data_IF_397551140590
#
_entry.id   IF_397551140590
#
_cell.length_a   1.000
_cell.length_b   1.000
_cell.length_c   1.000
_cell.angle_alpha   90.00
_cell.angle_beta   90.00
_cell.angle_gamma   90.00
#
_symmetry.space_group_name_H-M   'P 1'
#
loop_
_entity.id
_entity.type
_entity.pdbx_description
1 polymer ?
#
# COMPACT_ATOMS: atom_id res chain seq x y z
N UNK A 1 -0.92 34.88 -5.21
CA UNK A 1 -0.02 35.03 -6.76
C UNK A 1 1.77 34.79 -6.07
N UNK A 2 2.50 33.99 -6.46
CA UNK A 2 4.00 33.97 -6.33
C UNK A 2 4.39 34.64 -7.32
N UNK A 3 5.35 34.57 -7.31
CA UNK A 3 6.32 35.29 -8.67
C UNK A 3 7.79 35.10 -7.94
N UNK A 4 8.63 35.01 -9.20
CA UNK A 4 10.50 34.41 -8.77
C UNK A 4 11.10 35.32 -10.11
N UNK A 5 12.01 35.65 -9.86
CA UNK A 5 12.70 36.01 -10.65
C UNK A 5 14.17 35.56 -10.56
N UNK A 6 14.98 34.59 -11.66
CA UNK A 6 15.63 33.87 -11.54
C UNK A 6 16.76 33.93 -13.09
N UNK A 7 18.21 34.12 -12.33
CA UNK A 7 18.89 34.32 -14.05
C UNK A 7 19.38 33.16 -14.20
N UNK A 8 19.25 32.48 -15.10
CA UNK A 8 20.24 31.13 -15.64
C UNK A 8 21.40 31.28 -16.80
N UNK A 9 22.53 30.82 -16.61
CA UNK A 9 23.44 30.96 -17.48
C UNK A 9 23.72 29.88 -18.22
N UNK A 10 24.14 30.05 -19.99
CA UNK A 10 24.80 29.00 -20.54
C UNK A 10 25.87 28.89 -19.95
N UNK A 11 26.51 27.36 -20.04
CA UNK A 11 27.89 26.75 -19.87
C UNK A 11 29.12 27.22 -20.61
N UNK A 12 29.51 28.17 -20.18
CA UNK A 12 30.96 28.89 -21.45
C UNK A 12 31.51 27.39 -21.63
N UNK A 13 32.09 27.20 -22.72
CA UNK A 13 33.43 26.34 -23.30
C UNK A 13 33.67 26.91 -24.06
N UNK A 14 35.03 27.37 -24.28
CA UNK A 14 36.14 28.53 -24.93
C UNK A 14 36.17 27.15 -26.66
N UNK A 15 36.97 28.03 -27.16
CA UNK A 15 36.79 27.83 -28.81
C UNK A 15 37.71 26.42 -29.03
N UNK A 16 38.85 26.14 -28.19
CA UNK A 16 39.42 24.74 -28.01
C UNK A 16 38.86 23.87 -27.90
N UNK A 17 38.35 23.86 -26.37
CA UNK A 17 37.54 22.79 -25.91
C UNK A 17 36.13 22.17 -27.08
N UNK A 18 35.31 23.55 -27.58
CA UNK A 18 34.68 23.08 -28.15
C UNK A 18 34.98 22.23 -29.45
N UNK A 19 36.09 22.56 -30.53
CA UNK A 19 36.99 21.92 -31.37
C UNK A 19 37.03 20.65 -30.83
N UNK A 20 37.72 20.51 -29.76
CA UNK A 20 38.30 19.05 -30.15
C UNK A 20 37.11 18.40 -28.88
N UNK A 21 36.01 18.77 -28.82
CA UNK A 21 34.13 18.30 -28.25
C UNK A 21 34.14 17.86 -29.53
N UNK A 22 33.74 18.92 -30.40
CA UNK A 22 33.48 18.49 -32.07
C UNK A 22 34.51 17.25 -32.47
N UNK A 23 35.47 17.29 -33.08
CA UNK A 23 35.91 16.50 -33.41
C UNK A 23 35.93 15.37 -33.21
N UNK A 24 36.45 14.78 -31.76
CA UNK A 24 36.04 13.76 -30.90
C UNK A 24 34.61 13.06 -31.16
N UNK A 25 33.25 13.62 -31.32
CA UNK A 25 32.22 13.57 -31.84
C UNK A 25 31.55 13.53 -32.89
N UNK A 26 32.55 13.70 -34.05
CA UNK A 26 32.05 14.23 -35.07
C UNK A 26 31.15 12.84 -35.67
N UNK A 27 31.52 11.62 -35.84
CA UNK A 27 31.27 10.47 -36.27
C UNK A 27 29.59 10.68 -35.69
N UNK A 28 29.15 10.76 -34.45
CA UNK A 28 27.87 10.50 -33.66
C UNK A 28 27.10 11.77 -34.32
N UNK A 29 28.05 13.07 -34.86
CA UNK A 29 26.63 14.34 -35.30
C UNK A 29 26.32 13.80 -36.78
N UNK A 30 27.08 13.09 -36.85
CA UNK A 30 27.11 13.41 -38.70
C UNK A 30 25.95 12.11 -38.93
N UNK A 31 25.82 11.14 -37.85
CA UNK A 31 24.74 10.20 -37.46
C UNK A 31 23.51 10.40 -37.49
N UNK A 32 23.42 11.78 -36.68
CA UNK A 32 22.66 12.19 -35.83
C UNK A 32 21.86 12.00 -34.62
N UNK A 33 22.72 10.75 -34.31
CA UNK A 33 22.88 10.76 -32.55
C UNK A 33 23.23 11.29 -31.66
N UNK A 34 24.03 12.24 -31.78
CA UNK A 34 24.72 13.65 -31.05
C UNK A 34 23.84 14.78 -31.54
N UNK A 35 23.68 15.62 -30.79
CA UNK A 35 23.19 17.10 -30.96
C UNK A 35 23.66 18.39 -30.33
N UNK A 36 24.63 19.44 -31.17
CA UNK A 36 25.08 20.72 -30.04
C UNK A 36 23.73 21.09 -29.86
N UNK A 37 23.20 20.79 -28.72
CA UNK A 37 21.82 21.31 -27.67
C UNK A 37 22.48 20.96 -25.95
N UNK A 38 22.32 22.18 -25.82
CA UNK A 38 22.62 22.54 -24.29
C UNK A 38 21.06 22.75 -23.15
N UNK A 39 21.22 21.56 -23.16
CA UNK A 39 20.30 21.82 -21.66
C UNK A 39 20.06 22.37 -20.50
N UNK A 40 19.59 23.64 -19.95
CA UNK A 40 19.82 24.51 -18.89
C UNK A 40 18.95 24.40 -17.85
N UNK A 41 18.91 23.87 -16.44
CA UNK A 41 17.80 23.70 -15.65
C UNK A 41 17.95 24.81 -14.91
N UNK A 42 16.89 25.75 -14.34
CA UNK A 42 16.90 26.63 -13.51
C UNK A 42 15.58 26.70 -12.42
N UNK A 43 15.85 25.88 -11.80
CA UNK A 43 15.00 26.25 -10.28
C UNK A 43 14.30 27.55 -10.07
N UNK A 44 12.90 27.61 -10.36
CA UNK A 44 11.90 28.61 -10.11
C UNK A 44 11.75 29.14 -8.64
N UNK A 45 11.33 27.89 -7.82
CA UNK A 45 11.11 27.66 -6.57
C UNK A 45 11.66 26.45 -6.03
N UNK A 46 11.94 26.85 -4.81
CA UNK A 46 12.92 25.87 -4.13
C UNK A 46 11.81 25.11 -2.77
N UNK A 47 10.87 25.55 -2.34
CA UNK A 47 9.89 25.16 -1.74
C UNK A 47 8.66 26.28 -1.75
N UNK A 48 8.12 25.59 -2.96
CA UNK A 48 6.67 26.03 -3.36
C UNK A 48 5.41 25.29 -2.39
N UNK A 49 4.70 25.91 -1.39
CA UNK A 49 3.81 25.55 -0.86
C UNK A 49 2.65 26.28 -1.24
N UNK A 50 1.22 25.52 -1.71
CA UNK A 50 0.39 26.05 -2.30
C UNK A 50 -0.47 26.39 -1.08
N UNK A 51 -1.40 27.67 -1.10
CA UNK A 51 -2.42 27.88 -0.04
C UNK A 51 -3.35 27.44 -0.70
N UNK A 52 -4.32 26.58 0.29
CA UNK A 52 -5.58 26.04 0.24
C UNK A 52 -6.44 26.58 -0.21
N UNK A 53 -6.81 28.17 0.39
CA UNK A 53 -7.56 29.22 0.08
C UNK A 53 -7.99 29.81 -1.54
N UNK A 54 -6.19 29.78 -1.96
CA UNK A 54 -5.95 30.53 -3.38
C UNK A 54 -4.82 29.75 -4.29
N UNK A 55 -5.67 28.28 -4.65
CA UNK A 55 -4.69 27.34 -5.36
C UNK A 55 -4.31 27.95 -6.96
N UNK A 56 -2.89 27.86 -7.49
CA UNK A 56 -2.96 28.10 -8.82
C UNK A 56 -3.19 27.37 -9.45
N UNK A 57 -4.06 28.47 -10.36
CA UNK A 57 -4.51 26.93 -11.65
C UNK A 57 -3.29 27.64 -12.94
N UNK A 58 -3.09 28.66 -12.96
CA UNK A 58 -2.09 29.31 -14.23
C UNK A 58 -0.92 29.44 -13.65
N UNK A 59 0.46 29.06 -14.99
CA UNK A 59 1.49 29.11 -14.74
C UNK A 59 1.83 29.86 -15.90
N UNK A 60 2.58 31.27 -15.47
CA UNK A 60 2.81 32.00 -17.35
C UNK A 60 4.91 32.51 -16.66
N UNK A 61 5.45 32.15 -17.70
CA UNK A 61 6.80 31.69 -17.65
C UNK A 61 7.16 33.24 -18.59
N UNK A 62 8.13 34.15 -18.17
CA UNK A 62 9.13 34.88 -19.73
C UNK A 62 10.19 34.82 -19.26
N UNK A 63 11.04 34.76 -20.41
CA UNK A 63 12.18 34.85 -20.62
C UNK A 63 12.77 36.17 -21.24
N UNK A 64 13.30 37.08 -20.16
CA UNK A 64 13.71 38.31 -20.74
C UNK A 64 15.02 38.45 -21.06
N UNK A 65 15.45 37.86 -23.06
CA UNK A 65 16.26 38.26 -23.32
C UNK A 65 16.17 38.33 -24.78
N UNK A 66 16.21 39.07 -25.70
CA UNK A 66 15.93 38.79 -26.82
C UNK A 66 17.16 38.25 -27.98
N UNK A 67 18.35 38.18 -27.45
CA UNK A 67 19.53 37.37 -28.53
C UNK A 67 19.17 35.83 -28.13
N UNK A 68 18.41 35.66 -27.49
CA UNK A 68 19.11 33.83 -27.09
C UNK A 68 17.36 33.01 -28.13
N UNK A 69 18.00 32.10 -28.18
CA UNK A 69 16.91 30.77 -29.30
C UNK A 69 16.78 29.88 -28.26
N UNK A 70 15.48 29.44 -28.27
CA UNK A 70 15.10 28.48 -27.33
C UNK A 70 14.17 27.95 -28.27
N UNK A 71 14.50 26.35 -28.43
CA UNK A 71 13.73 25.45 -28.91
C UNK A 71 12.81 24.81 -28.37
N UNK A 72 12.73 24.54 -26.99
CA UNK A 72 12.23 23.77 -25.92
C UNK A 72 11.92 24.00 -24.75
N UNK A 73 11.04 24.38 -24.22
CA UNK A 73 11.18 24.73 -23.14
C UNK A 73 9.89 23.82 -22.14
N UNK A 74 10.35 23.05 -21.10
CA UNK A 74 9.44 22.32 -20.06
C UNK A 74 9.64 22.68 -18.90
N UNK A 75 8.45 22.78 -18.24
CA UNK A 75 8.06 23.13 -16.63
C UNK A 75 8.64 21.92 -15.79
N UNK A 76 9.24 21.50 -14.89
CA UNK A 76 9.30 20.27 -14.72
C UNK A 76 8.92 20.75 -12.71
N UNK A 77 7.70 19.83 -12.26
CA UNK A 77 7.48 19.98 -10.86
C UNK A 77 7.39 18.77 -10.21
N UNK A 78 8.23 19.36 -9.50
CA UNK A 78 9.01 18.02 -8.57
C UNK A 78 8.19 17.95 -6.98
N UNK A 79 7.93 17.02 -6.88
CA UNK A 79 7.36 16.86 -5.10
C UNK A 79 7.79 16.59 -4.07
N UNK A 80 8.42 17.43 -3.39
CA UNK A 80 9.45 16.89 -1.97
C UNK A 80 8.33 16.62 -1.14
N UNK A 81 8.23 15.34 -0.78
CA UNK A 81 7.46 14.36 0.17
C UNK A 81 8.19 14.54 1.46
N UNK A 82 7.87 14.08 2.62
CA UNK A 82 8.80 14.04 3.63
C UNK A 82 7.78 13.03 4.45
N UNK A 83 8.73 12.33 5.50
CA UNK A 83 7.92 10.88 5.98
C UNK A 83 7.02 10.07 5.32
N UNK A 84 6.16 9.49 5.51
CA UNK A 84 5.61 8.83 5.38
C UNK A 84 4.61 8.11 3.78
N UNK A 85 4.75 10.18 3.64
CA UNK A 85 4.38 10.27 2.01
C UNK A 85 5.47 10.08 1.12
N UNK A 86 6.76 10.67 1.43
CA UNK A 86 8.14 9.71 0.66
C UNK A 86 7.79 8.70 0.14
N UNK A 87 7.50 7.57 1.54
CA UNK A 87 7.83 6.48 1.03
C UNK A 87 7.11 5.65 0.08
N UNK A 88 5.72 6.26 0.65
CA UNK A 88 4.26 5.71 -0.41
C UNK A 88 4.60 6.04 -1.58
N UNK A 89 5.28 7.57 -2.07
CA UNK A 89 5.47 8.38 -3.36
C UNK A 89 6.54 7.02 -4.67
N UNK A 90 7.78 6.79 -3.63
CA UNK A 90 8.71 6.17 -3.91
C UNK A 90 8.50 4.67 -4.00
N UNK A 91 7.89 4.57 -3.08
CA UNK A 91 7.65 2.59 -3.31
C UNK A 91 6.35 2.19 -2.64
N UNK A 92 5.31 2.46 -3.37
CA UNK A 92 4.08 1.84 -3.20
C UNK A 92 3.77 0.78 -2.65
N UNK A 93 4.35 -0.20 -3.07
CA UNK A 93 3.94 -1.80 -3.32
C UNK A 93 4.90 -2.14 -1.45
N UNK A 94 5.88 -1.84 -1.68
CA UNK A 94 6.64 -2.18 0.04
C UNK A 94 5.86 -1.17 0.83
N UNK A 95 5.09 0.12 1.07
CA UNK A 95 4.49 0.83 1.64
C UNK A 95 3.28 -0.09 1.79
N UNK A 96 2.48 -0.62 0.78
CA UNK A 96 1.17 -1.42 0.99
C UNK A 96 1.45 -2.38 1.95
N UNK A 97 2.79 -3.29 1.86
CA UNK A 97 3.27 -4.52 2.22
C UNK A 97 3.18 -4.47 3.71
N UNK A 98 3.58 -3.50 4.42
CA UNK A 98 4.32 -3.02 5.21
C UNK A 98 2.75 -2.53 6.10
N UNK A 99 2.36 -1.64 5.56
CA UNK A 99 1.05 -1.57 6.48
C UNK A 99 -0.23 -2.96 6.70
N UNK A 100 0.14 -3.48 5.47
CA UNK A 100 -1.01 -4.68 5.60
C UNK A 100 -0.60 -5.72 6.64
N UNK A 101 0.95 -5.57 6.60
CA UNK A 101 1.64 -7.06 7.99
C UNK A 101 1.45 -6.42 8.93
N UNK A 102 1.81 -5.13 9.54
CA UNK A 102 1.42 -4.14 10.32
C UNK A 102 0.05 -4.42 10.75
N UNK A 103 -0.86 -4.46 10.19
CA UNK A 103 -2.51 -4.69 10.72
C UNK A 103 -2.71 -6.32 10.57
N UNK A 104 -2.22 -6.71 9.60
CA UNK A 104 -2.61 -8.52 9.89
C UNK A 104 -2.16 -9.07 11.39
N UNK A 105 -0.71 -8.39 11.82
CA UNK A 105 0.04 -8.83 12.75
C UNK A 105 -0.59 -8.33 14.03
N UNK A 106 -1.32 -7.29 14.13
CA UNK A 106 -1.89 -6.69 15.33
C UNK A 106 -3.15 -7.07 15.82
N UNK A 107 -3.63 -7.64 14.26
CA UNK A 107 -5.00 -8.31 14.56
C UNK A 107 -4.71 -10.08 15.02
N UNK A 108 -3.52 -10.66 14.62
CA UNK A 108 -3.30 -12.07 14.70
C UNK A 108 -2.86 -11.80 15.99
N UNK A 109 -2.27 -10.86 16.77
CA UNK A 109 -1.91 -10.47 17.89
C UNK A 109 -2.85 -10.71 19.04
N UNK A 110 -4.00 -9.76 18.83
CA UNK A 110 -5.17 -9.93 19.56
C UNK A 110 -5.83 -11.19 19.71
N UNK A 111 -6.05 -11.58 18.50
CA UNK A 111 -6.53 -13.46 18.56
C UNK A 111 -5.79 -14.14 19.11
N UNK A 112 -4.64 -14.26 18.95
CA UNK A 112 -3.55 -15.12 19.74
C UNK A 112 -3.79 -14.40 21.14
N UNK A 113 -3.79 -13.42 21.95
CA UNK A 113 -4.00 -13.22 23.22
C UNK A 113 -5.30 -13.53 23.68
N UNK A 114 -6.30 -13.22 23.06
CA UNK A 114 -7.79 -13.60 23.21
C UNK A 114 -7.87 -15.16 23.69
N UNK A 115 -6.95 -16.05 22.28
CA UNK A 115 -7.12 -17.48 22.52
C UNK A 115 -6.26 -17.96 23.66
N UNK A 116 -5.37 -17.32 24.38
CA UNK A 116 -4.46 -17.89 24.99
C UNK A 116 -5.54 -17.40 26.86
N UNK A 117 -6.13 -16.07 26.38
CA UNK A 117 -6.55 -16.08 28.18
C UNK A 117 -8.24 -16.83 27.82
N UNK A 118 -8.91 -17.37 26.57
CA UNK A 118 -9.52 -17.90 26.77
C UNK A 118 -9.42 -19.48 26.11
N UNK A 119 -7.98 -19.78 26.26
CA UNK A 119 -7.67 -21.39 27.00
C UNK A 119 -8.26 -21.85 28.31
N UNK A 120 -9.10 -22.86 28.43
CA UNK A 120 -9.93 -23.06 29.50
C UNK A 120 -9.14 -23.66 30.18
N UNK A 121 -8.18 -23.80 31.35
CA UNK A 121 -8.06 -24.89 32.23
C UNK A 121 -8.53 -26.15 31.96
N UNK A 122 -7.66 -27.22 31.48
CA UNK A 122 -8.13 -28.83 31.10
C UNK A 122 -8.74 -29.04 32.04
N UNK A 123 -9.82 -29.63 32.02
CA UNK A 123 -10.74 -29.85 33.00
C UNK A 123 -10.07 -30.87 34.05
N UNK A 124 -9.94 -30.97 34.77
CA UNK A 124 -9.48 -31.06 36.49
C UNK A 124 -10.61 -32.21 35.84
N UNK A 125 -10.09 -33.64 35.45
CA UNK A 125 -11.13 -34.66 35.77
C UNK A 125 -10.75 -35.21 36.63
N UNK A 126 -12.49 -34.81 37.58
CA UNK A 126 -13.02 -35.66 38.54
C UNK A 126 -13.14 -36.58 38.81
N UNK A 127 -12.30 -37.14 39.42
CA UNK A 127 -11.60 -38.37 39.56
C UNK A 127 -12.98 -38.48 40.71
N UNK A 128 -13.48 -39.33 40.41
CA UNK A 128 -14.97 -40.26 41.75
C UNK A 128 -14.57 -40.51 42.30
N UNK A 129 -13.93 -40.73 43.77
CA UNK A 129 -14.04 -40.95 44.89
C UNK A 129 -14.60 -41.75 45.77
N UNK A 130 -15.29 -42.20 44.75
CA UNK A 130 -16.41 -42.98 45.70
C UNK A 130 -15.75 -44.65 46.16
N UNK A 131 -14.83 -44.43 47.30
CA UNK A 131 -14.62 -45.43 48.15
C UNK A 131 -15.98 -45.74 48.90
N UNK A 132 -16.98 -46.82 48.56
CA UNK A 132 -17.24 -48.25 49.07
C UNK A 132 -17.94 -48.85 48.52
N UNK A 133 -17.17 -50.18 48.40
CA UNK A 133 -17.97 -51.49 48.34
C UNK A 133 -18.25 -52.60 48.04
N UNK A 134 -17.73 -53.94 47.56
CA UNK A 134 -18.34 -55.12 46.96
C UNK A 134 -18.46 -54.97 45.98
N UNK A 135 -17.72 -56.07 44.87
CA UNK A 135 -16.96 -57.95 45.72
C UNK A 135 -17.09 -58.12 44.05
N UNK A 136 -15.63 -59.24 44.14
CA UNK A 136 -15.58 -60.12 42.91
C UNK A 136 -15.24 -59.65 42.06
N UNK A 137 -13.96 -59.62 41.15
CA UNK A 137 -13.22 -61.44 41.23
C UNK A 137 -12.61 -61.52 39.63
N UNK A 138 -11.55 -61.07 39.23
CA UNK A 138 -11.01 -61.24 37.53
C UNK A 138 -10.10 -59.98 36.87
N UNK A 139 -9.05 -60.63 37.36
CA UNK A 139 -7.49 -60.94 36.76
C UNK A 139 -7.57 -60.00 34.76
N UNK A 140 -6.65 -59.17 34.71
CA UNK A 140 -5.94 -58.97 34.11
C UNK A 140 -5.74 -59.26 32.28
N UNK A 141 -5.90 -58.08 31.34
CA UNK A 141 -4.45 -57.97 30.32
C UNK A 141 -5.07 -58.60 28.97
N UNK A 142 -4.66 -57.94 27.99
CA UNK A 142 -3.99 -57.01 27.34
C UNK A 142 -4.60 -56.52 25.81
N UNK A 143 -3.82 -54.96 25.49
CA UNK A 143 -3.40 -54.97 24.07
C UNK A 143 -4.93 -54.59 23.09
N UNK A 144 -4.90 -53.46 22.85
CA UNK A 144 -4.84 -52.60 21.67
C UNK A 144 -6.19 -53.59 20.34
N UNK A 145 -6.58 -52.12 19.80
CA UNK A 145 -6.99 -51.72 18.50
C UNK A 145 -7.42 -50.60 18.00
N UNK A 146 -6.53 -49.78 17.29
CA UNK A 146 -7.03 -48.52 16.79
C UNK A 146 -7.91 -48.20 15.73
N UNK A 147 -8.39 -47.42 14.87
CA UNK A 147 -8.88 -47.53 14.19
C UNK A 147 -10.50 -47.04 13.90
N UNK A 148 -11.44 -45.30 13.23
CA UNK A 148 -11.93 -45.20 12.52
C UNK A 148 -13.23 -44.82 13.22
N UNK A 149 -14.07 -43.64 13.58
CA UNK A 149 -15.42 -43.38 13.39
C UNK A 149 -15.32 -41.46 13.46
N UNK A 150 -15.33 -41.43 11.61
CA UNK A 150 -16.06 -40.25 11.54
C UNK A 150 -17.31 -39.87 11.49
N UNK A 151 -17.91 -38.87 11.72
CA UNK A 151 -19.36 -38.55 11.72
C UNK A 151 -19.34 -36.89 12.27
N UNK A 152 -19.09 -36.11 11.64
CA UNK A 152 -19.96 -35.24 10.83
C UNK A 152 -21.44 -34.90 11.32
N UNK A 153 -21.19 -33.98 11.49
CA UNK A 153 -22.30 -32.75 11.42
C UNK A 153 -22.67 -32.41 13.24
N UNK A 154 -22.96 -31.35 13.44
CA UNK A 154 -23.64 -30.22 13.67
C UNK A 154 -23.86 -28.77 13.84
N UNK A 155 -23.23 -28.08 13.26
CA UNK A 155 -23.25 -26.73 12.81
C UNK A 155 -24.48 -25.90 12.95
N UNK A 156 -24.49 -25.78 14.51
CA UNK A 156 -25.46 -24.99 15.13
C UNK A 156 -25.18 -23.71 14.15
N UNK A 157 -25.37 -23.04 13.07
CA UNK A 157 -25.92 -22.10 12.85
C UNK A 157 -27.04 -20.84 13.05
N UNK A 158 -26.68 -19.59 13.45
CA UNK A 158 -28.15 -18.63 14.23
C UNK A 158 -28.99 -18.26 13.22
N UNK A 159 -30.12 -17.97 14.17
CA UNK A 159 -31.70 -17.91 13.49
C UNK A 159 -31.58 -16.30 12.77
N UNK A 160 -30.53 -15.88 13.12
CA UNK A 160 -30.84 -14.45 12.23
C UNK A 160 -30.82 -14.32 10.24
N UNK A 161 -30.15 -15.46 10.28
CA UNK A 161 -30.20 -15.63 8.57
C UNK A 161 -31.78 -16.08 8.41
N UNK A 162 -32.33 -16.31 8.88
CA UNK A 162 -34.06 -16.79 8.49
C UNK A 162 -34.77 -15.40 8.50
N UNK A 163 -34.52 -14.78 9.66
CA UNK A 163 -35.71 -13.72 9.52
C UNK A 163 -35.25 -12.32 8.68
N UNK A 164 -33.62 -12.40 7.96
CA UNK A 164 -33.64 -11.63 7.24
C UNK A 164 -34.48 -11.87 5.47
N UNK A 165 -34.31 -13.40 5.20
CA UNK A 165 -35.09 -13.66 4.19
C UNK A 165 -36.49 -13.77 4.26
N UNK A 166 -37.38 -13.86 5.13
CA UNK A 166 -38.63 -13.70 5.87
C UNK A 166 -38.90 -12.19 5.73
N UNK A 167 -37.60 -11.95 5.79
CA UNK A 167 -38.11 -9.81 5.80
C UNK A 167 -37.99 -9.40 4.46
N UNK A 168 -36.99 -9.96 3.58
CA UNK A 168 -37.10 -9.78 2.46
C UNK A 168 -38.44 -10.04 1.49
N UNK A 169 -38.96 -11.34 1.83
CA UNK A 169 -40.03 -11.79 0.77
C UNK A 169 -41.22 -11.10 1.06
N UNK A 170 -41.26 -10.65 2.45
CA UNK A 170 -42.45 -9.78 2.53
C UNK A 170 -42.31 -8.04 2.40
N UNK A 171 -41.14 -7.67 1.83
CA UNK A 171 -41.45 -6.66 1.24
C UNK A 171 -41.49 -6.62 -0.54
N UNK A 172 -40.81 -7.82 -1.19
CA UNK A 172 -41.62 -7.98 -2.31
C UNK A 172 -42.73 -8.08 -2.63
N UNK A 173 -43.24 -8.81 -1.96
CA UNK A 173 -45.20 -8.96 -1.75
C UNK A 173 -45.77 -8.01 -1.65
N UNK A 174 -45.38 -6.38 -0.91
CA UNK A 174 -46.17 -5.45 -0.56
C UNK A 174 -45.79 -5.18 -2.18
N UNK A 175 -44.38 -5.07 -2.55
CA UNK A 175 -43.91 -3.99 -4.47
C UNK A 175 -45.19 -4.36 -5.55
N UNK A 176 -45.67 -6.02 -5.35
CA UNK A 176 -46.98 -6.50 -6.49
C UNK A 176 -48.18 -6.15 -6.62
N UNK A 177 -48.76 -5.56 -4.67
CA UNK A 177 -49.78 -5.13 -5.18
C UNK A 177 -50.58 -3.71 -5.25
N UNK A 178 -49.20 -3.01 -5.58
CA UNK A 178 -49.03 -1.72 -5.72
C UNK A 178 -49.20 -0.99 -7.30
N UNK A 179 -48.63 -2.28 -7.79
CA UNK A 179 -49.00 -1.78 -9.89
C UNK A 179 -50.68 -2.50 -10.23
#
# INVERSE_FOLDING_TARGET
VRSSLRSGVLRYKSAMVRLFSTLTYIPMLMFGSAEEKQIVSVLLFDRYEEDYERPATQASIVIRNKFIEVYTATLKIYADFTGLRYLLYNWPLCSALIGISTNFFFVALVALLSWHRLAPAKPRRRRRLSRRRSGSSGRTEDENVSVSGESLEDEERPDLVKETIEAQEAVVRRRRQRD
#
